data_IF_548628250701
#
_entry.id   IF_548628250701
#
_cell.length_a   1.000
_cell.length_b   1.000
_cell.length_c   1.000
_cell.angle_alpha   90.00
_cell.angle_beta   90.00
_cell.angle_gamma   90.00
#
_symmetry.space_group_name_H-M   'P 1'
#
loop_
_entity.id
_entity.type
_entity.pdbx_description
1 polymer ?
#
# COMPACT_ATOMS: atom_id res chain seq x y z
N UNK A 1 31.09 10.92 -14.71
CA UNK A 1 30.33 9.42 -14.71
C UNK A 1 30.87 8.54 -14.71
N UNK A 2 30.88 7.43 -14.15
CA UNK A 2 31.63 6.20 -14.16
C UNK A 2 30.61 5.61 -15.43
N UNK A 3 31.44 4.49 -16.47
CA UNK A 3 31.05 3.39 -17.57
C UNK A 3 30.44 2.16 -16.86
N UNK A 4 30.26 2.23 -15.35
CA UNK A 4 30.03 0.63 -15.02
C UNK A 4 28.55 0.83 -15.06
N UNK A 5 27.16 -0.23 -15.98
CA UNK A 5 26.41 0.24 -15.47
C UNK A 5 25.45 0.18 -14.16
N UNK A 6 26.07 -0.30 -12.93
CA UNK A 6 25.30 -0.37 -11.76
C UNK A 6 25.49 1.28 -11.67
N UNK A 7 26.54 2.28 -11.76
CA UNK A 7 26.97 3.70 -11.14
C UNK A 7 25.99 4.25 -12.17
N UNK A 8 25.80 3.66 -13.64
CA UNK A 8 24.51 4.45 -14.28
C UNK A 8 23.19 4.34 -13.94
N UNK A 9 22.92 3.50 -13.46
CA UNK A 9 21.47 3.17 -12.88
C UNK A 9 21.52 3.82 -11.52
N UNK A 10 22.48 3.62 -10.66
CA UNK A 10 22.69 4.23 -9.74
C UNK A 10 22.22 5.94 -9.98
N UNK A 11 22.58 6.86 -10.42
CA UNK A 11 22.53 8.36 -10.99
C UNK A 11 20.76 8.53 -11.02
N UNK A 12 20.34 7.22 -11.54
CA UNK A 12 18.79 7.65 -11.62
C UNK A 12 17.95 6.84 -10.50
N UNK A 13 18.72 5.96 -10.07
CA UNK A 13 17.69 5.62 -8.66
C UNK A 13 17.58 5.50 -7.69
N UNK A 14 18.99 6.16 -7.29
CA UNK A 14 19.29 6.00 -6.14
C UNK A 14 18.89 7.91 -5.75
N UNK A 15 18.27 8.33 -5.84
CA UNK A 15 17.59 9.18 -5.34
C UNK A 15 16.52 9.22 -4.57
N UNK A 16 16.83 9.82 -3.36
CA UNK A 16 15.87 9.67 -2.52
C UNK A 16 14.11 10.04 -3.21
N UNK A 17 13.35 9.02 -2.55
CA UNK A 17 12.10 8.60 -3.30
C UNK A 17 11.89 8.05 -4.16
N UNK A 18 13.05 7.71 -5.50
CA UNK A 18 12.60 7.46 -6.46
C UNK A 18 12.48 5.90 -6.45
N UNK A 19 12.97 4.81 -5.68
CA UNK A 19 12.72 3.92 -6.06
C UNK A 19 11.61 3.62 -5.21
N UNK A 20 10.70 4.18 -4.09
CA UNK A 20 9.44 3.83 -3.32
C UNK A 20 8.55 4.56 -4.36
N UNK A 21 8.74 5.76 -5.26
CA UNK A 21 8.07 6.30 -6.10
C UNK A 21 7.93 4.67 -7.31
N UNK A 22 8.64 4.38 -7.71
CA UNK A 22 8.64 3.27 -8.72
C UNK A 22 8.08 2.35 -7.75
N UNK A 23 7.39 1.61 -6.93
CA UNK A 23 7.09 0.79 -6.36
C UNK A 23 5.85 1.11 -6.56
N UNK A 24 4.90 2.39 -6.63
CA UNK A 24 3.95 2.77 -6.86
C UNK A 24 3.31 2.89 -8.25
N UNK A 25 4.24 2.97 -8.93
CA UNK A 25 4.04 2.56 -11.07
C UNK A 25 4.02 1.30 -11.24
N UNK A 26 4.92 0.71 -10.05
CA UNK A 26 4.70 -1.02 -10.46
C UNK A 26 3.56 -1.65 -10.05
N UNK A 27 3.12 -1.00 -8.92
CA UNK A 27 1.94 -1.62 -8.29
C UNK A 27 0.84 -1.08 -8.90
N UNK A 28 0.47 -0.29 -9.94
CA UNK A 28 -0.18 0.11 -10.72
C UNK A 28 -0.90 1.46 -10.56
N UNK A 29 -0.69 2.47 -9.70
CA UNK A 29 -1.05 3.86 -9.25
C UNK A 29 -0.40 4.61 -11.04
N UNK A 30 -1.24 5.48 -11.41
CA UNK A 30 -0.74 5.95 -12.18
C UNK A 30 -1.44 7.57 -12.11
N UNK A 31 -2.33 7.77 -11.77
CA UNK A 31 -2.85 8.94 -11.02
C UNK A 31 -1.82 9.89 -10.00
N UNK A 32 -1.86 11.68 -10.41
CA UNK A 32 -0.77 11.51 -9.28
C UNK A 32 -1.38 11.40 -7.55
N UNK A 33 -2.97 11.59 -7.87
CA UNK A 33 -2.53 11.45 -6.66
C UNK A 33 -3.14 10.49 -5.89
N UNK A 34 -2.64 9.32 -6.00
CA UNK A 34 -2.85 8.03 -6.14
C UNK A 34 -1.45 7.40 -5.71
N UNK A 35 -0.47 8.25 -6.68
CA UNK A 35 0.73 8.01 -6.11
C UNK A 35 1.22 8.97 -4.86
N UNK A 36 0.79 9.94 -4.88
CA UNK A 36 0.40 11.10 -3.38
C UNK A 36 0.42 10.08 -2.24
N UNK A 37 -0.77 9.23 -2.65
CA UNK A 37 -1.10 8.57 -1.23
C UNK A 37 -0.10 6.98 -0.75
N UNK A 38 0.28 6.83 -2.03
CA UNK A 38 1.52 5.61 -1.63
C UNK A 38 2.61 6.16 -1.29
N UNK A 39 2.98 7.16 -0.93
CA UNK A 39 4.17 8.31 -0.39
C UNK A 39 3.97 9.21 0.09
N UNK A 40 3.23 9.47 1.20
CA UNK A 40 2.52 10.26 1.85
C UNK A 40 3.00 11.04 2.63
N UNK A 41 4.74 10.78 3.00
CA UNK A 41 5.96 11.74 3.30
C UNK A 41 6.56 12.63 2.15
N UNK A 42 6.23 12.46 0.79
CA UNK A 42 6.41 13.08 -0.03
C UNK A 42 5.91 14.69 -0.59
N UNK A 43 6.26 15.52 -0.47
CA UNK A 43 5.71 16.63 -0.88
C UNK A 43 5.04 16.60 -2.41
N UNK A 44 4.29 17.40 -2.69
CA UNK A 44 3.08 17.39 -4.09
C UNK A 44 4.72 17.95 -5.16
N UNK A 45 5.40 19.21 -4.55
CA UNK A 45 6.33 19.56 -5.56
C UNK A 45 7.55 18.52 -5.61
N UNK A 46 8.02 17.84 -4.67
CA UNK A 46 9.20 16.77 -4.48
C UNK A 46 8.52 15.75 -5.82
N UNK A 47 7.34 15.08 -5.78
CA UNK A 47 6.65 14.31 -5.96
C UNK A 47 6.44 14.25 -7.75
N UNK A 48 6.44 16.10 -7.98
CA UNK A 48 5.80 16.51 -9.16
C UNK A 48 7.16 16.06 -9.98
N UNK A 49 8.51 17.14 -9.10
CA UNK A 49 10.07 16.72 -9.60
C UNK A 49 10.57 15.08 -9.88
N UNK A 50 10.26 14.86 -8.84
CA UNK A 50 10.82 13.14 -9.40
C UNK A 50 9.75 12.67 -10.67
N UNK A 51 8.58 12.88 -11.14
CA UNK A 51 8.13 12.13 -12.09
C UNK A 51 8.55 12.42 -13.34
N UNK A 52 9.02 14.13 -13.11
CA UNK A 52 9.85 14.84 -14.58
C UNK A 52 10.98 14.22 -14.50
N UNK A 53 12.07 13.82 -13.61
CA UNK A 53 12.87 13.65 -13.81
C UNK A 53 12.73 11.77 -14.30
N UNK A 54 12.11 10.89 -14.06
CA UNK A 54 11.73 10.07 -14.62
C UNK A 54 11.20 9.79 -15.56
N UNK A 55 10.80 10.89 -16.28
CA UNK A 55 10.14 11.14 -17.46
C UNK A 55 11.27 11.66 -18.62
N UNK A 56 12.37 12.41 -18.08
CA UNK A 56 13.44 12.56 -18.78
C UNK A 56 14.29 11.61 -18.81
N UNK A 57 14.81 10.95 -17.77
CA UNK A 57 15.16 9.37 -18.20
C UNK A 57 14.75 8.23 -18.71
N UNK A 58 13.22 8.48 -19.39
CA UNK A 58 12.41 7.81 -20.61
C UNK A 58 11.76 6.75 -19.59
N UNK A 59 11.98 6.30 -18.30
CA UNK A 59 11.32 5.34 -17.26
C UNK A 59 9.44 5.53 -17.22
N UNK A 60 9.29 6.75 -16.98
CA UNK A 60 7.76 6.49 -17.30
C UNK A 60 7.77 7.40 -18.28
N UNK A 61 6.21 7.91 -18.86
CA UNK A 61 5.55 8.17 -19.77
C UNK A 61 3.99 9.00 -19.37
N UNK A 62 3.87 10.39 -19.74
CA UNK A 62 2.92 11.24 -19.03
C UNK A 62 1.75 11.11 -20.00
N UNK A 63 0.65 10.32 -19.82
CA UNK A 63 -0.25 9.96 -20.88
C UNK A 63 -1.78 11.30 -20.63
N UNK A 64 -1.98 11.97 -21.49
CA UNK A 64 -3.18 12.77 -21.30
C UNK A 64 -4.72 11.91 -21.11
N UNK A 65 -5.84 12.30 -20.16
CA UNK A 65 -6.87 11.30 -20.22
C UNK A 65 -7.85 11.83 -21.05
N UNK A 66 -7.98 11.22 -22.17
CA UNK A 66 -9.48 11.59 -22.92
C UNK A 66 -10.46 12.03 -22.19
N UNK A 67 -11.19 13.23 -22.86
CA UNK A 67 -12.63 13.87 -22.28
C UNK A 67 -12.20 14.60 -20.89
N UNK A 68 -11.02 14.23 -20.35
CA UNK A 68 -11.31 15.15 -19.22
C UNK A 68 -10.03 16.33 -19.63
N UNK A 69 -10.43 17.76 -19.22
CA UNK A 69 -9.48 18.91 -19.09
C UNK A 69 -8.45 19.04 -18.18
N UNK A 70 -6.78 18.84 -18.78
CA UNK A 70 -5.78 18.97 -17.85
C UNK A 70 -5.45 17.49 -16.58
N UNK A 71 -6.12 16.93 -17.20
CA UNK A 71 -5.95 15.14 -16.20
C UNK A 71 -5.10 14.63 -17.10
N UNK A 72 -3.39 14.14 -16.09
CA UNK A 72 -2.97 13.25 -16.75
C UNK A 72 -2.39 12.20 -15.97
N UNK A 73 -1.98 10.72 -16.43
CA UNK A 73 -1.37 9.37 -16.26
C UNK A 73 -0.45 9.57 -15.79
N UNK A 74 0.77 8.61 -15.00
CA UNK A 74 2.00 8.40 -15.58
C UNK A 74 1.84 7.20 -15.47
N UNK A 75 2.40 6.48 -16.50
CA UNK A 75 2.76 5.38 -17.25
C UNK A 75 4.08 4.71 -17.71
N UNK A 76 4.09 3.12 -16.94
CA UNK A 76 6.08 3.35 -16.74
C UNK A 76 5.94 2.52 -18.74
N UNK A 77 6.88 2.80 -18.90
CA UNK A 77 7.60 2.49 -20.29
C UNK A 77 8.34 1.12 -20.48
N UNK A 78 8.31 0.80 -21.46
CA UNK A 78 9.06 -0.94 -21.48
C UNK A 78 10.18 -0.87 -20.48
N UNK A 79 11.25 0.23 -20.49
CA UNK A 79 12.61 0.06 -19.88
C UNK A 79 11.79 0.75 -18.00
N UNK A 80 10.92 1.48 -17.86
CA UNK A 80 10.54 1.18 -16.58
C UNK A 80 9.74 0.11 -16.11
N UNK A 81 9.25 -1.07 -16.81
CA UNK A 81 8.60 -2.45 -16.71
C UNK A 81 10.19 -3.33 -16.32
N UNK A 82 10.79 -3.12 -16.76
CA UNK A 82 12.17 -3.96 -16.50
C UNK A 82 12.44 -3.73 -15.09
N UNK A 83 12.53 -2.52 -14.61
CA UNK A 83 12.82 -2.00 -12.66
C UNK A 83 11.63 -2.84 -12.14
N UNK A 84 10.67 -3.30 -12.50
CA UNK A 84 10.05 -4.43 -11.41
C UNK A 84 10.86 -5.68 -11.17
N UNK A 85 11.73 -5.93 -11.33
CA UNK A 85 12.23 -6.97 -10.85
C UNK A 85 13.39 -6.76 -9.41
N UNK A 86 13.68 -5.23 -10.16
CA UNK A 86 14.69 -4.47 -9.26
C UNK A 86 14.13 -3.74 -8.20
N UNK A 87 12.56 -3.28 -8.47
CA UNK A 87 12.14 -2.59 -7.00
C UNK A 87 11.70 -3.94 -6.28
N UNK A 88 11.06 -5.51 -6.72
CA UNK A 88 10.92 -6.37 -5.68
C UNK A 88 12.13 -6.85 -5.44
N UNK A 89 13.29 -7.33 -5.88
CA UNK A 89 14.57 -7.45 -5.18
C UNK A 89 15.00 -6.72 -4.32
N UNK A 90 14.65 -4.99 -4.20
CA UNK A 90 14.90 -4.51 -2.59
C UNK A 90 13.90 -4.61 -2.20
N UNK A 91 12.44 -4.86 -2.32
CA UNK A 91 11.74 -5.25 -1.16
C UNK A 91 12.21 -6.80 -0.77
N UNK A 92 12.45 -7.54 -1.30
CA UNK A 92 12.78 -8.95 -0.56
C UNK A 92 13.92 -8.92 0.26
N UNK A 93 14.81 -7.94 -0.26
CA UNK A 93 16.30 -7.80 0.76
C UNK A 93 15.83 -6.88 2.00
N UNK A 94 15.17 -5.90 1.75
CA UNK A 94 14.51 -5.27 3.01
C UNK A 94 13.48 -5.78 3.67
N UNK A 95 13.04 -7.18 3.63
CA UNK A 95 12.21 -7.45 4.26
C UNK A 95 12.64 -8.38 4.75
N UNK A 96 13.64 -9.26 4.19
CA UNK A 96 15.14 -10.10 4.96
C UNK A 96 15.75 -9.34 6.18
N UNK A 97 16.35 -8.36 5.98
CA UNK A 97 17.22 -8.10 6.62
C UNK A 97 17.43 -6.88 7.20
N UNK A 98 16.24 -6.04 6.83
CA UNK A 98 15.97 -4.69 7.84
C UNK A 98 15.14 -5.36 8.90
N UNK A 99 15.84 -4.74 10.19
CA UNK A 99 15.07 -4.78 11.48
C UNK A 99 13.81 -4.60 11.34
N UNK A 100 12.59 -5.26 12.11
CA UNK A 100 11.22 -4.87 12.06
C UNK A 100 10.87 -4.09 13.25
N UNK A 101 11.45 -3.93 14.40
CA UNK A 101 11.41 -2.60 15.21
C UNK A 101 11.37 -1.54 14.13
N UNK A 102 12.52 -1.67 13.62
CA UNK A 102 12.67 0.06 13.14
C UNK A 102 12.00 0.02 11.85
N UNK A 103 11.24 -1.23 11.46
CA UNK A 103 10.26 -0.55 10.37
C UNK A 103 9.08 -0.44 11.18
N UNK A 104 8.72 -0.75 13.16
CA UNK A 104 7.33 -0.48 13.08
C UNK A 104 7.43 0.92 14.14
N UNK A 105 8.51 1.42 13.62
CA UNK A 105 8.38 2.72 14.85
C UNK A 105 7.59 4.23 14.34
N UNK A 106 7.72 4.30 12.78
CA UNK A 106 7.47 5.28 12.17
C UNK A 106 5.96 4.95 11.14
N UNK A 107 4.88 4.09 11.72
CA UNK A 107 3.70 3.65 11.29
C UNK A 107 3.26 4.84 10.66
N UNK A 108 2.48 4.56 9.10
CA UNK A 108 1.24 6.04 8.77
C UNK A 108 0.19 5.09 8.49
N UNK A 109 -1.16 5.32 8.69
CA UNK A 109 -2.13 4.11 8.61
C UNK A 109 -2.86 4.52 7.02
N UNK A 110 -2.17 5.76 6.79
CA UNK A 110 -2.95 6.25 5.36
C UNK A 110 -2.08 5.13 4.25
N UNK A 111 -0.82 4.89 4.73
CA UNK A 111 -0.26 3.74 3.73
C UNK A 111 -0.41 2.31 4.15
N UNK A 112 -0.38 2.20 5.36
CA UNK A 112 -1.16 0.80 5.20
C UNK A 112 -2.52 0.27 4.76
N UNK A 113 -3.12 0.99 4.88
CA UNK A 113 -4.93 1.41 4.45
C UNK A 113 -4.36 1.50 2.89
N UNK A 114 -3.95 1.95 1.78
CA UNK A 114 -3.50 1.97 0.94
C UNK A 114 -3.03 0.78 -0.08
N UNK A 115 -2.27 0.34 0.61
CA UNK A 115 -1.57 -1.29 0.21
C UNK A 115 -2.49 -1.90 0.58
N UNK A 116 -3.19 -2.36 1.40
CA UNK A 116 -4.25 -2.97 2.20
C UNK A 116 -5.10 -2.83 1.08
N UNK A 117 -5.91 -2.14 0.60
CA UNK A 117 -6.70 -2.08 -0.62
C UNK A 117 -6.40 -2.53 -1.92
N UNK A 118 -5.38 -2.20 -2.01
CA UNK A 118 -4.89 -3.59 -3.33
C UNK A 118 -4.82 -4.87 -3.46
N UNK A 119 -4.46 -5.39 -2.04
CA UNK A 119 -3.80 -6.38 -2.20
C UNK A 119 -4.98 -7.12 -1.35
N UNK A 120 -5.98 -6.30 -1.02
CA UNK A 120 -7.47 -7.76 0.04
C UNK A 120 -7.56 -8.94 -1.28
N UNK A 121 -7.70 -10.01 -1.14
CA UNK A 121 -8.29 -11.01 -1.33
C UNK A 121 -9.88 -10.92 -1.20
N UNK A 122 -10.15 -10.14 -2.20
CA UNK A 122 -12.08 -10.53 -2.23
C UNK A 122 -12.54 -11.76 -2.46
N UNK A 123 -12.00 -12.96 -2.87
CA UNK A 123 -12.65 -13.98 -3.25
C UNK A 123 -13.69 -14.85 -2.26
N UNK A 124 -12.58 -14.71 -0.55
CA UNK A 124 -13.85 -15.27 0.12
C UNK A 124 -15.16 -14.41 0.51
N UNK A 125 -15.14 -12.91 0.36
CA UNK A 125 -16.00 -12.09 0.56
C UNK A 125 -17.50 -12.06 -0.41
N UNK A 126 -18.62 -11.70 0.63
CA UNK A 126 -20.03 -12.32 -0.02
C UNK A 126 -20.06 -11.54 -1.64
N UNK A 127 -20.69 -12.15 -2.38
CA UNK A 127 -20.90 -11.02 -3.69
C UNK A 127 -22.31 -10.39 -3.67
N UNK A 128 -21.70 -9.21 -2.68
CA UNK A 128 -22.44 -8.21 -2.45
C UNK A 128 -21.79 -7.20 -2.05
N UNK A 129 -21.57 -6.08 -1.72
CA UNK A 129 -20.74 -4.77 -1.42
C UNK A 129 -20.96 -5.28 0.41
N UNK A 130 -19.32 -5.57 0.60
CA UNK A 130 -18.92 -5.41 1.94
C UNK A 130 -18.61 -4.19 2.68
N UNK A 131 -18.87 -3.32 3.05
CA UNK A 131 -18.45 -2.19 3.91
C UNK A 131 -17.60 -2.91 5.38
N UNK A 132 -16.05 -2.58 5.42
CA UNK A 132 -15.46 -3.11 6.47
C UNK A 132 -14.32 -1.63 7.16
N UNK A 133 -15.16 -1.55 8.25
CA UNK A 133 -14.21 -0.16 9.40
C UNK A 133 -13.18 -0.82 10.46
N UNK A 134 -11.80 -0.33 9.89
CA UNK A 134 -10.83 -0.29 10.84
C UNK A 134 -10.82 0.69 11.82
N UNK A 135 -11.08 0.57 12.84
CA UNK A 135 -10.89 1.64 14.08
C UNK A 135 -9.25 1.50 14.60
N UNK A 136 -8.55 2.58 14.52
CA UNK A 136 -7.40 2.17 15.31
C UNK A 136 -7.20 2.93 16.38
N UNK A 137 -7.26 2.23 17.78
CA UNK A 137 -7.39 3.04 18.81
C UNK A 137 -6.42 3.47 19.62
N UNK A 138 -5.15 3.64 19.19
CA UNK A 138 -3.61 4.12 19.10
C UNK A 138 -3.37 5.57 18.84
N UNK A 139 -4.67 5.57 17.83
CA UNK A 139 -4.61 7.28 17.17
C UNK A 139 -5.27 8.37 17.11
N UNK A 140 -5.07 9.31 16.82
CA UNK A 140 -6.12 10.45 16.91
C UNK A 140 -7.46 10.74 16.14
N UNK A 141 -8.22 10.86 16.73
CA UNK A 141 -9.66 11.47 16.28
C UNK A 141 -9.70 11.24 14.29
N UNK A 142 -8.79 12.24 13.97
CA UNK A 142 -8.65 12.27 13.19
C UNK A 142 -7.94 11.64 11.94
N UNK A 143 -7.54 10.48 12.19
CA UNK A 143 -6.67 9.42 11.73
C UNK A 143 -7.34 8.03 12.25
N UNK A 144 -8.36 7.85 13.26
CA UNK A 144 -8.45 6.64 13.49
C UNK A 144 -8.87 5.73 12.82
N UNK A 145 -10.15 6.11 12.27
CA UNK A 145 -11.18 5.50 11.49
C UNK A 145 -11.20 5.49 9.52
N UNK A 146 -11.51 4.27 9.39
CA UNK A 146 -11.23 3.62 7.76
C UNK A 146 -12.02 2.75 7.42
N UNK A 147 -12.72 3.17 6.22
CA UNK A 147 -13.07 2.02 5.65
C UNK A 147 -12.70 1.21 4.58
N UNK A 148 -13.03 0.06 4.21
CA UNK A 148 -12.52 -0.67 2.64
C UNK A 148 -14.20 -0.99 2.47
N UNK A 149 -14.29 -0.34 1.05
CA UNK A 149 -15.87 -0.56 0.43
C UNK A 149 -15.32 -1.68 -0.50
N UNK A 150 -15.76 -2.62 -0.60
CA UNK A 150 -15.54 -3.95 -1.47
C UNK A 150 -16.81 -4.17 -2.21
N UNK A 151 -17.15 -3.77 -3.46
CA UNK A 151 -18.11 -4.44 -4.01
C UNK A 151 -18.55 -5.66 -4.60
N UNK A 152 -19.40 -5.83 -5.56
CA UNK A 152 -19.46 -7.20 -6.25
C UNK A 152 -18.43 -6.86 -7.42
N UNK A 153 -18.06 -6.81 -7.69
CA UNK A 153 -17.36 -7.04 -8.79
C UNK A 153 -15.94 -7.26 -8.41
N UNK A 154 -15.27 -7.00 -7.14
CA UNK A 154 -14.13 -7.12 -6.68
C UNK A 154 -13.63 -5.46 -6.52
N UNK A 155 -14.18 -4.73 -6.84
CA UNK A 155 -13.14 -3.12 -6.48
C UNK A 155 -13.07 -2.73 -5.17
N UNK A 156 -12.17 -2.27 -5.01
CA UNK A 156 -12.32 -2.13 -3.55
C UNK A 156 -11.64 -0.84 -3.49
N UNK A 157 -12.79 0.08 -2.78
CA UNK A 157 -12.45 1.56 -2.76
C UNK A 157 -11.61 1.68 -0.88
N UNK A 158 -11.51 2.86 -0.79
CA UNK A 158 -10.77 3.25 0.79
C UNK A 158 -11.31 4.32 1.18
N UNK A 159 -11.63 4.86 1.98
CA UNK A 159 -12.23 5.98 2.87
C UNK A 159 -11.75 6.33 3.73
N UNK A 160 -11.76 7.68 4.02
CA UNK A 160 -10.89 8.46 5.49
C UNK A 160 -12.09 9.05 6.30
N UNK A 161 -12.99 9.72 6.04
CA UNK A 161 -14.48 9.79 5.98
C UNK A 161 -15.20 8.57 5.90
N UNK A 162 -16.44 9.00 7.09
CA UNK A 162 -17.34 8.01 6.72
C UNK A 162 -18.05 7.84 5.69
N UNK A 163 -18.39 6.98 4.53
CA UNK A 163 -19.42 6.96 3.66
C UNK A 163 -20.59 6.88 3.53
N UNK A 164 -21.36 6.59 4.99
CA UNK A 164 -22.25 6.71 4.87
C UNK A 164 -23.15 5.72 4.50
N UNK A 165 -22.71 4.26 4.55
CA UNK A 165 -22.27 2.64 4.51
C UNK A 165 -22.94 1.98 5.88
N UNK A 166 -24.27 1.18 6.28
CA UNK A 166 -24.01 -0.11 6.82
C UNK A 166 -22.82 -0.20 7.23
N UNK A 167 -22.20 -0.53 8.15
CA UNK A 167 -20.72 -1.12 8.10
C UNK A 167 -21.33 -3.01 8.71
N UNK A 168 -20.61 -3.76 7.79
CA UNK A 168 -20.67 -5.24 7.89
C UNK A 168 -19.79 -5.54 8.95
N UNK A 169 -18.65 -4.81 9.18
CA UNK A 169 -17.58 -5.68 10.30
C UNK A 169 -16.89 -4.56 10.66
N UNK A 170 -16.69 -4.13 11.57
CA UNK A 170 -15.63 -2.96 12.43
C UNK A 170 -14.34 -4.02 13.38
N UNK A 171 -13.53 -3.35 12.91
CA UNK A 171 -11.89 -4.60 13.15
C UNK A 171 -11.30 -3.27 14.33
N UNK A 172 -11.41 -3.22 15.45
CA UNK A 172 -10.79 -2.47 16.56
C UNK A 172 -9.52 -3.39 16.99
N UNK A 173 -8.33 -2.10 16.55
CA UNK A 173 -7.08 -2.63 16.30
C UNK A 173 -6.32 -1.80 17.10
N UNK A 174 -4.94 -2.06 17.15
CA UNK A 174 -3.68 -1.01 17.05
C UNK A 174 -2.66 -1.17 16.06
N UNK A 175 -2.58 0.17 15.54
CA UNK A 175 -2.26 0.42 13.59
C UNK A 175 -0.98 -0.33 14.16
N UNK A 176 0.09 -0.52 15.19
CA UNK A 176 0.82 -1.62 14.98
C UNK A 176 0.93 -3.18 14.79
N UNK A 177 -0.15 -3.97 15.54
CA UNK A 177 -1.07 -4.92 15.56
C UNK A 177 -1.05 -5.24 13.83
N UNK A 178 -1.90 -4.42 13.29
CA UNK A 178 -2.54 -4.70 11.88
C UNK A 178 -1.36 -4.52 11.20
N UNK A 179 -0.15 -3.57 11.13
CA UNK A 179 1.05 -3.68 10.63
C UNK A 179 1.44 -4.86 10.56
N UNK A 180 1.63 -5.15 11.71
CA UNK A 180 2.51 -6.78 12.01
C UNK A 180 1.56 -7.95 11.24
N UNK A 181 0.64 -8.16 11.02
CA UNK A 181 -0.18 -8.69 10.51
C UNK A 181 0.09 -8.88 9.07
N UNK A 182 -0.20 -7.53 8.35
CA UNK A 182 0.19 -7.17 6.51
C UNK A 182 1.27 -7.29 6.40
N UNK A 183 2.57 -7.26 7.37
CA UNK A 183 4.02 -7.78 6.97
C UNK A 183 4.14 -9.20 7.15
N UNK A 184 3.35 -10.32 7.73
CA UNK A 184 3.40 -11.57 7.69
C UNK A 184 4.32 -11.58 9.32
N UNK A 185 4.34 -10.73 9.99
CA UNK A 185 5.38 -10.73 11.36
C UNK A 185 4.43 -11.10 12.52
N UNK A 186 2.95 -11.92 12.30
CA UNK A 186 1.80 -12.10 13.57
C UNK A 186 0.62 -12.42 12.53
N UNK A 187 -0.49 -13.18 13.11
CA UNK A 187 -1.53 -13.62 12.39
C UNK A 187 -2.55 -13.20 13.20
N UNK A 188 -3.73 -12.64 12.42
CA UNK A 188 -5.15 -12.29 12.99
C UNK A 188 -5.65 -13.31 13.98
N UNK A 189 -5.21 -14.33 14.60
CA UNK A 189 -5.14 -15.36 15.81
C UNK A 189 -4.34 -15.16 16.83
N UNK A 190 -3.60 -14.77 16.56
CA UNK A 190 -2.20 -14.06 17.68
C UNK A 190 -2.66 -12.92 17.78
N UNK A 191 -3.29 -11.43 17.10
CA UNK A 191 -3.34 -10.76 17.63
C UNK A 191 -5.06 -10.99 18.48
N UNK A 192 -5.60 -11.31 18.14
CA UNK A 192 -6.62 -12.10 18.74
C UNK A 192 -6.65 -12.31 20.38
N UNK A 193 -6.15 -13.13 20.34
CA UNK A 193 -5.57 -14.32 21.93
C UNK A 193 -4.56 -12.84 22.65
N UNK A 194 -3.91 -11.88 22.08
CA UNK A 194 -3.20 -11.01 22.74
C UNK A 194 -3.98 -9.57 23.03
N UNK A 195 -5.34 -9.64 22.76
CA UNK A 195 -6.89 -8.59 22.62
C UNK A 195 -5.68 -7.19 22.04
N UNK A 196 -5.27 -6.99 20.81
CA UNK A 196 -4.71 -5.50 20.53
C UNK A 196 -5.91 -6.07 19.13
N UNK A 197 -6.44 -6.70 18.82
CA UNK A 197 -7.66 -6.92 17.73
C UNK A 197 -8.76 -8.17 18.28
N UNK A 198 -9.72 -6.78 17.69
CA UNK A 198 -11.16 -7.36 17.92
C UNK A 198 -12.37 -7.16 16.80
N UNK A 199 -12.58 -7.99 16.08
CA UNK A 199 -13.50 -7.81 14.76
C UNK A 199 -15.27 -8.24 15.64
N UNK A 200 -16.08 -7.00 15.21
CA UNK A 200 -17.15 -6.68 15.79
C UNK A 200 -18.18 -6.67 14.41
N UNK A 201 -19.55 -8.03 14.36
CA UNK A 201 -20.35 -7.36 13.32
C UNK A 201 -20.53 -8.99 12.79
N UNK A 202 -20.31 -8.81 11.32
CA UNK A 202 -20.43 -9.85 10.25
C UNK A 202 -19.66 -11.31 11.02
N UNK A 203 -19.94 -12.76 11.56
CA UNK A 203 -19.29 -13.35 12.26
C UNK A 203 -18.71 -14.09 11.30
N UNK A 204 -18.94 -14.39 9.70
CA UNK A 204 -17.98 -15.01 8.58
C UNK A 204 -16.98 -14.15 7.98
N UNK A 205 -17.36 -12.40 7.89
CA UNK A 205 -16.21 -12.09 7.98
C UNK A 205 -15.08 -11.61 8.84
N UNK A 206 -15.51 -11.64 10.19
CA UNK A 206 -14.90 -11.81 11.10
C UNK A 206 -13.90 -13.31 10.87
N UNK A 207 -14.59 -14.12 10.82
CA UNK A 207 -13.82 -15.59 10.43
C UNK A 207 -13.08 -16.33 9.48
N UNK A 208 -13.11 -15.25 8.65
CA UNK A 208 -12.23 -15.60 7.27
C UNK A 208 -10.72 -14.11 6.69
N UNK A 209 -11.41 -13.36 8.38
CA UNK A 209 -10.52 -12.27 7.99
C UNK A 209 -8.54 -12.29 7.62
N UNK A 210 -8.15 -13.35 8.18
CA UNK A 210 -7.03 -13.76 8.02
C UNK A 210 -7.01 -14.05 6.17
N UNK A 211 -7.80 -14.79 5.79
CA UNK A 211 -7.93 -14.86 4.26
C UNK A 211 -8.05 -13.60 3.51
N UNK A 212 -8.97 -13.06 3.79
CA UNK A 212 -9.39 -11.80 2.85
C UNK A 212 -8.69 -10.52 3.08
N UNK A 213 -8.27 -10.60 4.26
CA UNK A 213 -6.83 -9.30 4.41
C UNK A 213 -6.14 -9.17 3.46
N UNK A 214 -5.50 -10.20 2.67
CA UNK A 214 -3.76 -10.65 2.32
C UNK A 214 -2.95 -10.55 2.70
N UNK A 215 -1.87 -10.43 2.15
CA UNK A 215 -0.74 -9.69 3.25
C UNK A 215 -0.07 -8.93 1.96
N UNK A 216 1.04 -8.42 2.69
CA UNK A 216 1.88 -7.19 2.07
C UNK A 216 2.49 -8.84 1.25
N UNK A 217 3.04 -8.09 -0.52
CA UNK A 217 3.83 -9.08 -1.16
C UNK A 217 4.97 -9.71 -1.00
N UNK A 218 6.13 -8.92 0.29
CA UNK A 218 6.88 -9.38 1.00
C UNK A 218 6.71 -10.19 2.06
N UNK A 219 5.59 -10.60 2.57
CA UNK A 219 5.48 -10.93 3.63
C UNK A 219 5.44 -12.68 3.59
N UNK A 220 6.19 -13.49 2.47
CA UNK A 220 5.87 -14.75 2.31
C UNK A 220 7.80 -14.80 2.40
N UNK A 221 8.62 -14.00 2.46
CA UNK A 221 10.06 -13.55 3.21
C UNK A 221 10.18 -14.13 4.20
N UNK A 222 11.11 -14.78 4.87
CA UNK A 222 11.48 -15.56 5.98
C UNK A 222 12.25 -13.99 6.78
N UNK A 223 12.15 -13.42 7.64
CA UNK A 223 13.17 -12.17 8.37
C UNK A 223 14.55 -13.24 8.73
N UNK A 224 15.80 -12.82 8.79
CA UNK A 224 16.65 -13.37 9.01
C UNK A 224 17.61 -12.64 9.74
N UNK A 225 16.99 -11.42 10.55
CA UNK A 225 17.56 -10.33 11.48
C UNK A 225 16.10 -10.37 12.47
#
# INVERSE_FOLDING_TARGET
>A
KQFCPVAMAAEVLCTRWTVVLLRELVAGSTRFNDLRRGVPRMSSALLSQRLKDLEAAGIVERRRIEGKQKTHEYHLTDAGKDLRSVVETIGIWGQRWVDSDLSLDNLDPSLLMWDMRRNLNTSPLPKKRSVIEFLYSDLPSSKKRWWLIVEPTGTVDLCSVDPGFDVDLIVETKLRAMTSIWMGLSTVKSEQNNKTLTPDGDRKLASQMQKWLGLSPFAVEQKRV
#
